data_IF_174983839056
#
_entry.id   IF_174983839056
#
_cell.length_a   1.000
_cell.length_b   1.000
_cell.length_c   1.000
_cell.angle_alpha   90.00
_cell.angle_beta   90.00
_cell.angle_gamma   90.00
#
_symmetry.space_group_name_H-M   'P 1'
#
loop_
_entity.id
_entity.type
_entity.pdbx_description
1 polymer ?
#
# COMPACT_ATOMS: atom_id res chain seq x y z
N UNK A 1 15.51 -21.69 -0.77
CA UNK A 1 15.91 -22.99 -0.25
C UNK A 1 17.18 -23.38 -1.15
N UNK A 2 18.37 -23.54 0.03
CA UNK A 2 19.46 -24.13 -0.77
C UNK A 2 19.04 -25.52 -1.03
N UNK A 3 19.35 -26.56 -2.06
CA UNK A 3 19.49 -27.71 -1.79
C UNK A 3 20.97 -28.42 -2.23
N UNK A 4 21.11 -29.38 -1.53
CA UNK A 4 22.46 -30.21 -1.60
C UNK A 4 22.69 -30.92 -3.14
N UNK A 5 23.38 -31.66 -3.88
CA UNK A 5 23.79 -31.45 -4.99
C UNK A 5 22.81 -33.06 -5.22
N UNK A 6 22.38 -33.34 -4.27
CA UNK A 6 21.56 -35.21 -4.26
C UNK A 6 20.03 -34.20 -4.47
N UNK A 7 19.83 -32.87 -4.41
CA UNK A 7 18.27 -32.70 -4.67
C UNK A 7 17.41 -32.67 -3.35
N UNK A 8 17.87 -32.80 -2.33
CA UNK A 8 17.60 -33.14 -1.11
C UNK A 8 17.58 -31.81 0.04
N UNK A 9 16.42 -31.52 0.58
CA UNK A 9 16.35 -30.25 1.25
C UNK A 9 17.76 -30.58 2.66
N UNK A 10 18.53 -29.29 2.24
CA UNK A 10 19.63 -29.33 2.85
C UNK A 10 19.42 -29.71 4.81
N UNK A 11 20.27 -30.81 5.32
CA UNK A 11 19.58 -31.09 6.38
C UNK A 11 19.78 -30.07 7.81
N UNK A 12 20.24 -28.87 7.42
CA UNK A 12 21.16 -27.48 8.18
C UNK A 12 19.21 -27.01 8.71
N UNK A 13 18.06 -26.99 7.95
CA UNK A 13 16.80 -26.57 8.22
C UNK A 13 15.77 -27.25 8.71
N UNK A 14 16.50 -28.75 9.42
CA UNK A 14 14.96 -29.59 9.52
C UNK A 14 15.00 -29.19 12.00
N UNK A 15 15.21 -27.94 12.02
CA UNK A 15 14.34 -27.52 13.40
C UNK A 15 13.37 -28.41 14.08
N UNK A 16 12.52 -28.67 13.61
CA UNK A 16 11.55 -29.92 13.99
C UNK A 16 12.05 -31.30 15.05
N UNK A 17 13.53 -31.65 14.77
CA UNK A 17 13.29 -32.78 14.62
C UNK A 17 14.95 -33.03 15.63
N UNK A 18 15.79 -31.92 15.52
CA UNK A 18 16.16 -31.90 16.38
C UNK A 18 16.69 -31.88 17.87
N UNK A 19 17.27 -32.98 18.70
CA UNK A 19 17.22 -32.81 20.17
C UNK A 19 17.83 -31.48 20.63
N UNK A 20 17.84 -30.80 21.33
CA UNK A 20 18.34 -29.70 22.45
C UNK A 20 19.81 -29.70 22.20
N UNK A 21 20.61 -31.46 22.79
CA UNK A 21 21.61 -31.73 22.72
C UNK A 21 22.48 -31.74 21.39
N UNK A 22 21.92 -32.07 20.35
CA UNK A 22 22.73 -31.59 19.02
C UNK A 22 22.45 -30.00 18.47
N UNK A 23 21.44 -29.39 19.06
CA UNK A 23 21.98 -27.74 18.75
C UNK A 23 22.62 -27.21 19.33
N UNK A 24 23.07 -27.62 20.20
CA UNK A 24 24.29 -27.25 20.88
C UNK A 24 25.67 -27.48 21.25
N UNK A 25 25.88 -28.27 20.51
CA UNK A 25 27.09 -29.09 19.48
C UNK A 25 27.36 -28.13 18.42
N UNK A 26 26.39 -27.71 17.60
CA UNK A 26 26.37 -27.14 16.32
C UNK A 26 26.86 -25.60 16.71
N UNK A 27 26.15 -24.93 17.68
CA UNK A 27 26.64 -23.60 17.46
C UNK A 27 27.94 -23.58 17.99
N UNK A 28 29.09 -25.00 18.83
CA UNK A 28 30.24 -24.31 19.50
C UNK A 28 31.13 -24.47 17.97
N UNK A 29 30.86 -24.82 17.35
CA UNK A 29 32.20 -25.33 16.22
C UNK A 29 32.30 -25.01 14.95
N UNK A 30 30.61 -24.54 14.03
CA UNK A 30 30.54 -24.39 12.71
C UNK A 30 30.91 -22.96 12.56
N UNK A 31 31.88 -22.57 11.69
CA UNK A 31 31.84 -21.01 11.25
C UNK A 31 30.66 -20.73 10.17
N UNK A 32 30.24 -21.95 9.27
CA UNK A 32 28.90 -21.52 8.56
C UNK A 32 27.51 -20.83 9.22
N UNK A 33 27.71 -21.59 10.74
CA UNK A 33 26.55 -20.60 11.54
C UNK A 33 26.39 -19.49 11.77
N UNK A 34 27.65 -19.10 12.27
CA UNK A 34 27.88 -18.07 12.43
C UNK A 34 27.56 -16.94 11.32
N UNK A 35 28.04 -17.71 10.20
CA UNK A 35 28.22 -16.34 9.08
C UNK A 35 26.81 -16.35 8.88
N UNK A 36 25.74 -17.22 8.80
CA UNK A 36 24.10 -17.17 8.41
C UNK A 36 23.83 -16.55 9.99
N UNK A 37 24.37 -16.53 11.10
CA UNK A 37 23.40 -15.89 11.77
C UNK A 37 23.42 -14.03 11.92
N UNK A 38 25.31 -14.10 11.65
CA UNK A 38 25.24 -12.49 11.57
C UNK A 38 24.71 -11.94 9.99
N UNK A 39 24.58 -12.58 8.90
CA UNK A 39 23.95 -12.32 7.83
C UNK A 39 22.25 -11.86 8.13
N UNK A 40 21.60 -12.63 9.31
CA UNK A 40 20.29 -12.73 9.42
C UNK A 40 20.16 -11.30 10.39
N UNK A 41 21.21 -11.32 11.23
CA UNK A 41 21.30 -10.37 12.31
C UNK A 41 20.97 -8.77 11.26
N UNK A 42 22.23 -9.44 10.47
CA UNK A 42 22.71 -7.85 9.32
C UNK A 42 21.18 -7.60 8.92
N UNK A 43 20.18 -9.04 8.38
CA UNK A 43 18.93 -8.23 7.67
C UNK A 43 17.75 -7.41 8.53
N UNK A 44 17.79 -7.86 9.72
CA UNK A 44 17.07 -7.53 10.73
C UNK A 44 17.17 -5.56 10.67
N UNK A 45 16.11 -5.29 9.73
CA UNK A 45 16.47 -3.38 10.12
C UNK A 45 15.84 -2.92 11.41
N UNK A 46 15.10 -3.50 12.61
CA UNK A 46 15.25 -3.15 13.81
C UNK A 46 16.96 -3.05 14.57
N UNK A 47 17.25 -4.09 14.29
CA UNK A 47 18.62 -4.11 14.59
C UNK A 47 19.63 -3.65 14.30
N UNK A 48 19.66 -3.39 12.73
CA UNK A 48 20.54 -2.04 11.96
C UNK A 48 20.19 -0.84 12.90
N UNK A 49 19.11 -0.07 12.91
CA UNK A 49 18.87 0.61 12.80
C UNK A 49 19.22 1.46 14.81
N UNK A 50 19.03 0.15 15.69
CA UNK A 50 19.83 0.31 16.53
C UNK A 50 21.33 0.33 16.89
N UNK A 51 21.78 -0.32 15.55
CA UNK A 51 23.36 -0.35 15.33
C UNK A 51 23.56 0.71 15.16
N UNK A 52 23.48 1.89 13.88
CA UNK A 52 23.40 3.26 13.58
C UNK A 52 23.66 3.93 15.02
N UNK A 53 22.84 3.71 15.60
CA UNK A 53 22.70 4.83 17.47
C UNK A 53 23.72 4.14 18.31
N UNK A 54 23.87 2.98 18.48
CA UNK A 54 25.33 2.81 18.98
C UNK A 54 26.62 3.27 18.35
N UNK A 55 26.81 3.35 16.71
CA UNK A 55 27.77 3.49 16.14
C UNK A 55 27.91 5.25 16.31
N UNK A 56 26.62 5.97 16.56
CA UNK A 56 26.58 7.60 16.91
C UNK A 56 26.77 7.79 17.93
N UNK A 57 27.06 7.10 19.39
CA UNK A 57 27.03 7.16 20.57
C UNK A 57 28.50 7.19 20.65
N UNK A 58 29.74 6.45 19.73
CA UNK A 58 30.79 5.69 19.89
C UNK A 58 31.71 7.27 18.72
N UNK A 59 31.16 7.67 17.77
CA UNK A 59 31.76 8.77 16.93
C UNK A 59 30.88 9.56 17.62
N UNK A 60 30.24 10.15 18.87
CA UNK A 60 30.11 11.36 19.91
C UNK A 60 31.36 11.15 20.74
N UNK A 61 32.30 10.77 20.87
CA UNK A 61 33.73 10.91 21.76
C UNK A 61 34.40 12.00 20.69
N UNK A 62 34.72 11.86 19.69
CA UNK A 62 35.44 12.62 18.27
C UNK A 62 34.63 13.84 18.44
N UNK A 63 32.95 14.11 18.50
CA UNK A 63 32.83 15.11 18.18
C UNK A 63 30.71 15.05 18.76
N UNK A 64 30.66 16.30 19.52
CA UNK A 64 29.77 16.38 20.20
C UNK A 64 28.39 16.72 19.30
N UNK A 65 28.44 16.60 18.08
CA UNK A 65 27.37 16.77 17.48
C UNK A 65 26.91 15.20 17.36
N UNK A 66 27.41 14.39 16.91
CA UNK A 66 26.48 12.96 17.06
C UNK A 66 25.91 12.87 18.19
N UNK A 67 26.61 13.83 19.92
CA UNK A 67 24.97 13.09 20.73
C UNK A 67 23.58 13.87 20.58
N UNK A 68 23.42 14.58 19.97
CA UNK A 68 22.24 15.21 19.40
C UNK A 68 21.35 14.25 18.59
N UNK A 69 21.95 13.30 17.83
CA UNK A 69 21.30 12.86 16.82
C UNK A 69 20.40 11.27 17.84
N UNK A 70 21.41 11.03 18.84
CA UNK A 70 20.49 9.89 19.58
C UNK A 70 18.98 10.67 19.88
N UNK A 71 18.65 11.62 19.99
CA UNK A 71 17.60 12.46 20.26
C UNK A 71 16.52 11.65 18.84
N UNK A 72 16.93 11.32 18.29
CA UNK A 72 15.90 11.01 16.77
C UNK A 72 15.74 9.33 16.63
N UNK A 73 16.16 9.01 18.51
CA UNK A 73 15.42 7.75 19.16
C UNK A 73 14.19 7.60 19.38
N UNK A 74 13.98 8.78 19.75
CA UNK A 74 12.71 9.22 20.24
C UNK A 74 11.83 8.79 19.12
N UNK A 75 11.54 8.76 17.82
CA UNK A 75 10.56 9.12 17.01
C UNK A 75 10.58 7.44 16.90
N UNK A 76 11.63 6.71 17.31
CA UNK A 76 11.47 5.40 16.61
C UNK A 76 10.88 4.43 18.22
N UNK A 77 10.64 5.41 19.57
CA UNK A 77 10.51 4.49 20.76
C UNK A 77 8.58 4.99 20.68
N UNK A 78 8.32 6.40 20.31
CA UNK A 78 6.76 6.78 20.52
C UNK A 78 6.44 5.77 19.40
N UNK A 79 4.58 5.45 19.74
CA UNK A 79 3.69 4.56 18.96
C UNK A 79 3.28 5.83 18.46
N UNK A 80 3.14 7.28 18.80
CA UNK A 80 2.72 8.30 18.03
C UNK A 80 3.09 8.85 16.89
N UNK A 81 4.97 9.03 17.33
CA UNK A 81 5.34 9.82 16.46
C UNK A 81 5.45 8.54 15.30
N UNK A 82 5.94 6.95 15.45
CA UNK A 82 6.22 6.41 14.77
C UNK A 82 4.75 6.66 13.56
N UNK A 83 3.07 6.77 13.68
CA UNK A 83 2.31 6.86 13.16
C UNK A 83 2.51 8.16 11.96
N UNK A 84 2.65 8.99 12.93
CA UNK A 84 2.85 10.57 11.96
C UNK A 84 3.92 9.99 11.03
N UNK A 85 5.61 9.80 10.99
CA UNK A 85 6.30 9.67 10.01
C UNK A 85 5.69 8.48 9.02
N UNK A 86 4.80 7.88 9.36
CA UNK A 86 4.50 6.33 8.71
C UNK A 86 3.25 6.95 7.63
N UNK A 87 2.67 8.32 7.89
CA UNK A 87 1.43 8.84 7.34
C UNK A 87 2.38 9.38 5.83
N UNK A 88 3.20 9.88 6.44
CA UNK A 88 4.13 10.87 5.34
C UNK A 88 5.12 10.14 4.82
N UNK A 89 5.58 8.66 4.75
CA UNK A 89 5.76 7.80 4.02
C UNK A 89 5.21 6.96 2.98
N UNK A 90 4.08 6.38 3.81
CA UNK A 90 3.32 5.67 3.65
C UNK A 90 2.96 5.46 1.71
N UNK A 91 3.06 6.76 0.80
CA UNK A 91 3.00 6.86 -0.13
C UNK A 91 4.14 7.93 -0.47
N UNK A 92 5.37 7.80 -0.03
CA UNK A 92 6.38 8.49 -0.45
C UNK A 92 6.69 8.25 -1.62
N UNK A 93 6.59 7.54 -2.80
CA UNK A 93 6.90 7.60 -4.29
C UNK A 93 6.38 8.45 -4.41
N UNK A 94 4.48 8.48 -4.65
CA UNK A 94 4.10 9.71 -4.66
C UNK A 94 4.43 10.96 -4.49
N UNK A 95 4.76 11.29 -3.51
CA UNK A 95 5.05 12.63 -2.72
C UNK A 95 6.58 13.27 -3.29
N UNK A 96 7.36 11.87 -3.32
CA UNK A 96 9.01 12.16 -3.69
C UNK A 96 8.61 12.62 -5.72
N UNK A 97 7.57 12.22 -6.22
CA UNK A 97 7.71 12.15 -7.57
C UNK A 97 6.89 13.57 -7.89
N UNK A 98 5.58 14.05 -6.83
CA UNK A 98 5.10 15.26 -6.38
C UNK A 98 6.14 16.19 -6.83
N UNK A 99 7.25 16.23 -5.46
CA UNK A 99 8.12 17.45 -5.20
C UNK A 99 9.36 16.94 -6.68
N UNK A 100 9.82 16.35 -7.15
CA UNK A 100 10.51 16.08 -8.31
C UNK A 100 9.72 17.21 -9.59
N UNK A 101 8.25 16.52 -9.67
CA UNK A 101 7.61 17.64 -10.40
C UNK A 101 7.52 19.14 -10.04
N UNK A 102 7.98 19.15 -8.74
CA UNK A 102 7.31 20.62 -8.45
C UNK A 102 9.26 21.56 -8.49
N UNK A 103 9.68 20.87 -7.91
CA UNK A 103 11.42 21.22 -8.70
C UNK A 103 11.65 21.59 -10.31
N UNK A 104 10.85 20.04 -11.29
CA UNK A 104 11.42 20.61 -12.52
C UNK A 104 10.37 21.85 -12.62
N UNK A 105 9.10 21.98 -12.57
CA UNK A 105 8.41 23.42 -12.64
C UNK A 105 9.07 24.52 -12.18
N UNK A 106 9.83 24.84 -10.82
CA UNK A 106 10.43 25.44 -10.59
C UNK A 106 11.72 25.84 -11.32
N UNK A 107 12.15 24.81 -11.84
CA UNK A 107 13.47 24.82 -13.05
C UNK A 107 13.17 25.56 -14.19
N UNK A 108 11.83 25.48 -14.92
CA UNK A 108 11.37 26.25 -15.59
C UNK A 108 10.65 27.67 -15.86
N UNK A 109 10.73 27.93 -14.44
CA UNK A 109 9.88 29.36 -14.00
C UNK A 109 11.79 30.07 -14.14
N UNK A 110 12.49 29.73 -13.29
CA UNK A 110 14.03 29.45 -13.29
C UNK A 110 14.10 30.10 -14.72
N UNK A 111 14.43 29.40 -15.91
CA UNK A 111 14.61 29.64 -17.21
C UNK A 111 13.81 31.00 -17.49
N UNK A 112 12.74 30.86 -17.79
CA UNK A 112 11.64 32.37 -17.72
C UNK A 112 12.54 33.54 -16.90
N UNK A 113 12.76 33.45 -15.93
CA UNK A 113 12.99 34.49 -14.57
C UNK A 113 14.48 34.44 -15.02
N UNK A 114 15.68 34.09 -15.82
CA UNK A 114 16.75 33.96 -16.12
C UNK A 114 16.94 34.62 -17.47
N UNK A 115 15.78 34.46 -18.59
CA UNK A 115 16.26 35.06 -19.72
C UNK A 115 15.04 36.50 -20.00
N UNK A 116 14.36 36.46 -19.06
CA UNK A 116 13.43 37.81 -18.80
C UNK A 116 13.36 39.36 -17.99
N UNK A 117 14.42 38.54 -16.44
CA UNK A 117 14.06 39.18 -15.45
C UNK A 117 15.75 39.71 -14.84
N UNK A 118 16.49 38.81 -15.37
CA UNK A 118 17.84 38.43 -14.83
C UNK A 118 18.74 39.82 -13.52
N UNK A 119 18.61 40.84 -14.42
CA UNK A 119 19.00 42.57 -14.11
C UNK A 119 18.05 42.61 -13.17
N UNK A 120 16.89 42.11 -12.71
CA UNK A 120 15.66 42.73 -12.00
C UNK A 120 15.78 41.86 -10.43
N UNK A 121 16.32 41.05 -10.68
CA UNK A 121 16.73 39.77 -8.97
C UNK A 121 17.69 40.53 -7.89
N UNK A 122 16.79 41.36 -6.84
CA UNK A 122 17.42 41.64 -6.07
C UNK A 122 17.47 40.63 -4.73
N UNK A 123 18.31 40.30 -4.74
CA UNK A 123 18.82 39.70 -3.40
C UNK A 123 19.79 40.15 -2.41
N UNK A 124 18.50 39.95 -1.38
CA UNK A 124 18.73 41.57 -0.50
C UNK A 124 20.37 40.72 0.57
N UNK A 125 21.56 41.69 0.26
CA UNK A 125 22.54 41.50 1.43
C UNK A 125 21.89 41.81 2.57
N UNK A 126 22.65 41.38 3.68
CA UNK A 126 22.26 41.78 5.15
C UNK A 126 22.32 43.15 5.12
N UNK A 127 21.32 43.95 5.28
CA UNK A 127 21.09 45.24 5.73
C UNK A 127 22.41 46.17 6.43
N UNK A 128 22.74 46.74 5.69
CA UNK A 128 24.17 47.58 6.46
C UNK A 128 23.08 48.68 7.26
N UNK A 129 22.48 48.52 7.94
CA UNK A 129 22.51 50.19 8.90
C UNK A 129 23.66 50.44 9.84
N UNK A 130 23.57 51.27 9.07
CA UNK A 130 24.25 52.56 9.19
C UNK A 130 24.63 53.94 8.08
N UNK A 131 24.28 55.15 8.13
CA UNK A 131 23.96 55.79 6.81
C UNK A 131 25.81 56.67 7.02
N UNK A 132 26.17 56.38 5.85
CA UNK A 132 26.50 57.31 5.39
C UNK A 132 27.38 57.24 3.62
N UNK A 133 26.27 58.55 2.60
CA UNK A 133 25.73 58.23 1.80
C UNK A 133 26.98 58.76 0.59
N UNK A 134 28.37 58.73 0.71
CA UNK A 134 29.18 59.38 -0.60
C UNK A 134 30.32 58.33 -0.29
N UNK A 135 30.49 57.46 -1.73
CA UNK A 135 31.14 56.95 -2.17
C UNK A 135 30.70 55.06 -2.26
N UNK A 136 29.58 54.90 -2.68
CA UNK A 136 29.55 53.33 -3.01
C UNK A 136 29.57 53.10 -5.01
N UNK A 137 29.96 53.46 -5.59
CA UNK A 137 30.07 53.12 -6.68
C UNK A 137 31.19 52.16 -6.65
N UNK A 138 30.57 50.99 -7.39
CA UNK A 138 31.30 49.91 -7.44
C UNK A 138 31.85 48.86 -6.35
N UNK A 139 31.45 47.87 -6.20
CA UNK A 139 31.58 46.68 -5.98
C UNK A 139 30.55 46.56 -4.31
N UNK A 140 29.47 46.54 -3.94
CA UNK A 140 28.58 45.75 -3.56
C UNK A 140 28.88 44.28 -3.52
N UNK A 141 29.11 43.17 -3.43
CA UNK A 141 29.73 41.84 -3.98
C UNK A 141 28.59 41.05 -3.41
N UNK A 142 28.11 41.76 -2.60
CA UNK A 142 26.77 40.75 -2.04
C UNK A 142 25.29 41.61 -2.68
N UNK A 143 25.05 42.19 -3.13
CA UNK A 143 23.87 42.47 -3.93
C UNK A 143 23.63 41.64 -5.16
N UNK A 144 23.74 40.13 -4.81
CA UNK A 144 24.06 39.17 -6.06
C UNK A 144 22.57 39.10 -7.25
N UNK A 145 22.81 39.91 -7.65
CA UNK A 145 21.88 39.60 -9.04
C UNK A 145 21.96 37.35 -9.58
N UNK A 146 20.97 37.69 -10.30
CA UNK A 146 20.91 36.11 -10.79
C UNK A 146 22.08 36.15 -12.24
N UNK A 147 23.60 35.76 -11.70
CA UNK A 147 24.55 35.61 -12.81
C UNK A 147 24.81 34.40 -13.31
N UNK A 148 24.21 33.23 -13.29
CA UNK A 148 24.18 32.03 -13.65
C UNK A 148 22.47 31.44 -13.56
N UNK A 149 22.69 30.25 -14.50
CA UNK A 149 20.74 29.51 -14.05
C UNK A 149 21.20 29.37 -12.90
N UNK A 150 21.89 28.63 -12.72
CA UNK A 150 21.73 27.92 -11.25
C UNK A 150 21.89 29.11 -10.11
N UNK A 151 22.36 29.98 -10.14
CA UNK A 151 22.25 31.17 -8.88
C UNK A 151 20.58 31.34 -8.65
N UNK A 152 19.99 31.64 -10.20
CA UNK A 152 18.98 31.63 -10.61
C UNK A 152 17.66 30.58 -9.76
N UNK A 153 18.34 29.67 -10.30
CA UNK A 153 17.16 28.45 -9.62
C UNK A 153 17.31 27.95 -8.53
N UNK A 154 18.47 28.63 -7.69
CA UNK A 154 18.41 28.10 -6.17
C UNK A 154 17.67 29.26 -5.71
N UNK A 155 17.77 30.72 -6.05
CA UNK A 155 16.56 31.66 -6.08
C UNK A 155 15.43 31.38 -5.97
N UNK A 156 14.87 30.76 -7.03
CA UNK A 156 13.19 30.31 -6.82
C UNK A 156 13.12 29.40 -6.13
N UNK A 157 14.33 28.56 -5.71
CA UNK A 157 13.63 27.57 -4.79
C UNK A 157 14.12 28.35 -3.08
N UNK A 158 14.87 29.10 -2.96
CA UNK A 158 14.88 29.26 -1.55
C UNK A 158 13.75 30.54 -1.30
N UNK A 159 13.97 31.44 -1.61
CA UNK A 159 13.09 32.36 -1.66
C UNK A 159 11.44 32.47 -2.33
N UNK A 160 11.21 31.71 -3.27
CA UNK A 160 9.83 31.27 -4.15
C UNK A 160 9.18 30.30 -3.45
N UNK A 161 9.63 29.36 -3.02
CA UNK A 161 9.11 28.33 -2.16
C UNK A 161 8.87 28.70 -0.23
N UNK A 162 10.01 29.53 0.35
CA UNK A 162 9.82 29.43 1.71
C UNK A 162 9.08 30.80 1.55
N UNK A 163 9.71 31.94 0.95
CA UNK A 163 8.52 33.04 0.93
C UNK A 163 6.83 33.09 0.29
N UNK A 164 7.10 32.04 -0.07
CA UNK A 164 5.68 31.54 -0.86
C UNK A 164 5.49 32.31 -2.07
N UNK A 165 6.42 33.02 -2.48
CA UNK A 165 5.86 33.79 -4.09
C UNK A 165 7.70 34.45 -4.55
N UNK A 166 7.53 34.22 -5.42
CA UNK A 166 8.66 34.72 -6.18
C UNK A 166 8.92 36.24 -6.59
N UNK A 167 7.98 37.23 -6.05
CA UNK A 167 7.85 38.54 -6.08
C UNK A 167 8.54 39.29 -5.18
N UNK A 168 9.00 38.78 -4.29
CA UNK A 168 9.41 39.29 -2.87
C UNK A 168 11.04 39.21 -3.40
N UNK A 169 11.56 38.58 -4.49
CA UNK A 169 12.69 38.10 -5.13
C UNK A 169 12.49 39.22 -6.45
N UNK A 170 12.12 39.91 -6.36
CA UNK A 170 12.38 41.07 -7.91
C UNK A 170 11.79 42.05 -7.39
N UNK A 171 13.26 42.90 -7.77
CA UNK A 171 12.38 44.75 -7.84
C UNK A 171 11.35 45.12 -8.59
N UNK A 172 10.75 46.07 -7.81
CA UNK A 172 9.52 46.74 -8.19
C UNK A 172 9.91 47.74 -9.10
N UNK A 173 8.86 46.95 -10.29
CA UNK A 173 8.42 47.98 -11.38
C UNK A 173 8.11 49.44 -11.45
N UNK A 174 9.01 50.36 -11.97
CA UNK A 174 7.98 51.71 -12.09
C UNK A 174 6.58 51.81 -12.83
N UNK A 175 5.61 52.25 -12.22
CA UNK A 175 4.27 52.01 -13.20
C UNK A 175 4.46 52.85 -14.06
N UNK A 176 4.37 52.47 -15.52
CA UNK A 176 4.57 53.03 -17.03
C UNK A 176 5.71 51.85 -17.83
N UNK A 177 6.19 51.15 -17.40
CA UNK A 177 7.16 50.64 -18.79
C UNK A 177 6.79 49.58 -19.24
N UNK A 178 6.74 49.34 -20.48
CA UNK A 178 6.15 48.54 -21.08
C UNK A 178 6.21 46.93 -20.68
N UNK A 179 7.49 46.64 -19.82
CA UNK A 179 7.76 45.33 -19.40
C UNK A 179 6.87 44.63 -18.19
N UNK A 180 6.12 45.97 -17.59
CA UNK A 180 5.72 45.42 -16.04
C UNK A 180 4.62 44.40 -16.35
N UNK A 181 3.72 44.11 -17.55
CA UNK A 181 2.77 43.19 -17.88
C UNK A 181 3.24 41.85 -17.44
N UNK A 182 4.67 41.70 -18.16
CA UNK A 182 5.18 40.54 -18.36
C UNK A 182 5.43 40.11 -16.46
N UNK A 183 5.86 40.66 -15.91
CA UNK A 183 6.47 40.70 -14.40
C UNK A 183 4.86 40.28 -13.65
N UNK A 184 4.11 41.08 -14.04
CA UNK A 184 2.89 40.28 -13.33
C UNK A 184 2.63 39.11 -13.77
N UNK A 185 2.52 38.83 -14.98
CA UNK A 185 2.06 37.14 -15.33
C UNK A 185 2.87 36.29 -14.79
N UNK A 186 4.69 36.74 -14.65
CA UNK A 186 5.15 36.54 -14.24
C UNK A 186 5.13 35.49 -12.45
N UNK A 187 4.59 36.32 -11.63
CA UNK A 187 4.70 36.74 -10.40
C UNK A 187 3.36 35.84 -10.19
N UNK A 188 2.22 35.87 -10.94
CA UNK A 188 0.94 35.32 -10.78
C UNK A 188 0.72 33.96 -11.00
N UNK A 189 1.43 33.57 -12.09
CA UNK A 189 1.53 32.34 -12.58
C UNK A 189 2.49 31.42 -11.79
N UNK A 190 3.67 32.02 -10.91
CA UNK A 190 4.60 31.07 -10.54
C UNK A 190 3.71 31.03 -8.89
N UNK A 191 3.09 32.30 -8.51
CA UNK A 191 1.99 31.98 -7.40
C UNK A 191 1.00 30.95 -7.35
N UNK A 192 0.24 31.16 -8.11
CA UNK A 192 -0.85 29.84 -8.65
C UNK A 192 -0.57 28.54 -8.38
N UNK A 193 0.55 28.54 -9.90
CA UNK A 193 1.16 26.88 -10.13
C UNK A 193 1.80 25.99 -9.21
N UNK A 194 3.12 27.00 -8.82
CA UNK A 194 3.83 26.52 -7.55
C UNK A 194 3.22 26.66 -6.13
N UNK A 195 2.90 27.89 -5.74
CA UNK A 195 3.02 28.20 -4.51
C UNK A 195 1.26 27.86 -3.67
N UNK A 196 0.84 27.74 -4.94
CA UNK A 196 -1.41 27.37 -4.16
C UNK A 196 -1.27 25.89 -4.90
N UNK A 197 -1.46 25.67 -5.90
CA UNK A 197 -1.43 24.34 -6.42
C UNK A 197 -0.48 23.40 -5.66
N UNK A 198 1.00 23.63 -5.96
CA UNK A 198 1.70 22.80 -5.98
C UNK A 198 1.99 22.01 -4.42
N UNK A 199 1.99 23.23 -3.59
CA UNK A 199 2.20 22.70 -1.78
C UNK A 199 1.05 22.09 -1.78
N UNK A 200 -0.53 22.36 -2.15
CA UNK A 200 -1.65 22.10 -1.25
C UNK A 200 -1.85 20.63 -2.10
N UNK A 201 -1.30 20.04 -3.20
CA UNK A 201 -1.13 19.11 -3.96
C UNK A 201 -0.73 17.99 -2.97
N UNK A 202 0.58 18.46 -2.45
CA UNK A 202 1.47 17.92 -1.35
C UNK A 202 1.28 17.45 0.33
N UNK A 203 0.34 18.79 0.56
CA UNK A 203 -0.12 18.89 2.02
C UNK A 203 -1.41 17.70 1.70
N UNK A 204 -2.24 17.79 1.05
CA UNK A 204 -3.42 16.95 0.20
C UNK A 204 -3.63 15.53 -0.43
N UNK A 205 -1.82 14.66 -0.32
CA UNK A 205 -1.50 14.16 -0.26
C UNK A 205 -1.70 13.23 0.79
N UNK A 206 -0.57 13.95 1.74
CA UNK A 206 -0.41 13.88 2.94
C UNK A 206 -1.71 13.56 4.26
N UNK A 207 -2.44 14.86 4.00
CA UNK A 207 -4.06 14.61 4.49
C UNK A 207 -4.75 13.29 4.16
N UNK A 208 -4.89 13.12 3.05
CA UNK A 208 -5.53 11.66 2.18
C UNK A 208 -4.40 10.01 2.55
N UNK A 209 -3.74 10.45 2.87
CA UNK A 209 -2.83 9.06 4.11
C UNK A 209 -3.04 8.76 5.25
N UNK A 210 -3.42 10.40 5.99
CA UNK A 210 -3.66 10.32 7.16
C UNK A 210 -5.27 9.55 7.07
N UNK A 211 -5.98 10.28 6.65
CA UNK A 211 -8.04 9.43 6.55
C UNK A 211 -7.88 7.89 6.36
N UNK A 212 -6.38 7.22 5.07
CA UNK A 212 -6.44 6.08 4.99
C UNK A 212 -6.32 5.28 6.20
N UNK A 213 -4.87 5.48 6.96
CA UNK A 213 -4.60 5.06 8.12
C UNK A 213 -5.36 5.02 9.10
N UNK A 214 -6.24 5.92 9.46
CA UNK A 214 -7.19 6.08 9.88
C UNK A 214 -8.29 4.87 10.00
N UNK A 215 -8.81 4.86 8.60
CA UNK A 215 -10.04 4.24 8.01
C UNK A 215 -9.32 2.44 8.13
N UNK A 216 -8.20 2.37 7.85
CA UNK A 216 -7.68 0.68 7.95
C UNK A 216 -7.42 0.50 9.40
N UNK A 217 -7.43 1.48 10.09
CA UNK A 217 -7.25 1.11 11.91
C UNK A 217 -8.69 0.76 12.26
N UNK A 218 -9.62 1.52 11.84
CA UNK A 218 -10.90 1.88 12.47
C UNK A 218 -11.53 0.25 11.74
N UNK A 219 -11.32 -0.26 10.81
CA UNK A 219 -11.82 -0.95 10.23
C UNK A 219 -11.13 -2.63 10.77
N UNK A 220 -9.89 -2.72 11.24
CA UNK A 220 -9.39 -3.68 11.96
C UNK A 220 -10.04 -3.45 13.49
N UNK A 221 -10.02 -2.48 14.02
CA UNK A 221 -10.75 -3.01 15.13
C UNK A 221 -12.53 -3.35 15.01
N UNK A 222 -13.13 -3.07 13.74
CA UNK A 222 -14.47 -3.63 13.81
C UNK A 222 -14.52 -5.24 13.75
N UNK A 223 -13.62 -5.58 12.53
CA UNK A 223 -13.36 -6.57 12.10
C UNK A 223 -13.08 -7.38 13.92
N UNK A 224 -12.08 -7.23 14.55
CA UNK A 224 -12.16 -7.44 15.55
C UNK A 224 -13.06 -7.65 16.76
N UNK A 225 -13.90 -6.45 16.91
CA UNK A 225 -15.45 -6.85 17.80
C UNK A 225 -16.03 -7.39 17.01
N UNK A 226 -16.08 -8.10 16.06
CA UNK A 226 -17.72 -8.09 15.28
C UNK A 226 -17.75 -9.08 14.84
N UNK A 227 -16.64 -9.93 14.49
CA UNK A 227 -15.88 -11.23 13.63
C UNK A 227 -15.05 -11.99 14.84
N UNK A 228 -15.39 -13.57 14.80
CA UNK A 228 -14.80 -13.63 15.29
C UNK A 228 -13.34 -14.68 14.70
N UNK A 229 -12.37 -14.70 15.53
CA UNK A 229 -10.69 -14.80 15.02
C UNK A 229 -10.79 -16.03 14.40
N UNK A 230 -10.94 -17.12 14.78
CA UNK A 230 -11.19 -18.52 14.51
C UNK A 230 -12.11 -19.02 13.54
N UNK A 231 -13.03 -18.95 13.60
CA UNK A 231 -14.26 -19.59 12.71
C UNK A 231 -15.05 -18.27 11.78
N UNK A 232 -14.46 -16.87 11.71
CA UNK A 232 -14.77 -15.71 10.57
C UNK A 232 -16.42 -15.66 10.44
N UNK A 233 -16.69 -16.05 11.63
CA UNK A 233 -18.86 -15.66 11.75
C UNK A 233 -18.66 -14.11 12.64
N UNK A 234 -20.10 -13.95 12.00
CA UNK A 234 -20.18 -12.22 12.60
C UNK A 234 -20.72 -12.33 14.05
N UNK A 235 -20.39 -11.34 14.67
CA UNK A 235 -21.13 -11.44 16.29
C UNK A 235 -22.63 -11.45 16.27
N UNK A 236 -23.46 -11.08 15.55
CA UNK A 236 -24.60 -10.95 15.13
C UNK A 236 -25.22 -12.13 15.17
N UNK A 237 -24.65 -13.14 14.39
CA UNK A 237 -25.22 -14.58 14.14
C UNK A 237 -25.09 -15.50 15.52
N UNK A 238 -24.03 -14.79 16.19
CA UNK A 238 -24.32 -15.34 17.82
C UNK A 238 -24.83 -14.81 18.89
N UNK A 239 -25.31 -13.37 19.01
CA UNK A 239 -26.13 -12.91 19.69
C UNK A 239 -27.84 -13.02 19.05
N UNK A 240 -28.01 -13.66 18.03
CA UNK A 240 -29.30 -14.03 17.49
C UNK A 240 -29.40 -15.47 17.94
N UNK A 241 -28.56 -16.48 17.74
CA UNK A 241 -28.74 -17.95 17.61
C UNK A 241 -28.57 -18.67 18.77
N UNK A 242 -26.96 -18.06 18.97
CA UNK A 242 -26.22 -18.51 20.16
C UNK A 242 -26.55 -18.42 21.57
N UNK A 243 -25.95 -18.80 22.25
CA UNK A 243 -25.20 -18.03 23.69
C UNK A 243 -24.64 -16.89 23.86
N UNK A 244 -24.41 -16.02 22.73
CA UNK A 244 -23.95 -14.55 22.71
C UNK A 244 -22.77 -14.79 22.26
N UNK A 245 -22.13 -13.37 21.90
CA UNK A 245 -20.57 -13.14 20.81
C UNK A 245 -19.50 -13.93 22.23
N UNK A 246 -19.65 -12.73 23.50
CA UNK A 246 -18.62 -12.99 24.54
C UNK A 246 -18.62 -14.16 25.00
N UNK A 247 -19.22 -14.90 24.94
CA UNK A 247 -19.55 -16.37 25.45
C UNK A 247 -18.70 -17.20 24.80
N UNK A 248 -18.87 -17.08 23.02
CA UNK A 248 -18.31 -18.10 22.22
C UNK A 248 -16.88 -17.48 22.00
N UNK A 249 -16.30 -16.41 22.51
CA UNK A 249 -14.72 -16.12 21.94
C UNK A 249 -14.17 -16.69 23.45
N UNK A 250 -14.60 -16.73 24.71
CA UNK A 250 -14.35 -17.35 26.02
C UNK A 250 -14.25 -18.63 26.15
N UNK A 251 -15.31 -19.23 26.10
CA UNK A 251 -15.24 -20.69 26.65
C UNK A 251 -15.66 -21.84 24.94
N UNK A 252 -16.26 -21.24 24.17
CA UNK A 252 -15.62 -22.63 23.08
C UNK A 252 -14.52 -21.94 21.96
N UNK A 253 -14.57 -20.20 21.72
CA UNK A 253 -13.28 -20.49 20.89
C UNK A 253 -12.06 -19.34 21.10
N UNK A 254 -11.85 -19.70 22.81
CA UNK A 254 -10.48 -18.95 23.17
C UNK A 254 -9.46 -19.27 22.16
N UNK A 255 -8.80 -17.89 21.66
CA UNK A 255 -7.69 -17.71 20.96
C UNK A 255 -6.46 -18.53 21.43
N UNK A 256 -6.00 -18.35 22.66
CA UNK A 256 -5.28 -18.84 23.41
C UNK A 256 -5.07 -20.14 23.46
N UNK A 257 -6.12 -20.77 23.53
CA UNK A 257 -6.40 -22.19 23.97
C UNK A 257 -5.97 -23.22 22.87
N UNK A 258 -6.42 -22.44 21.43
CA UNK A 258 -5.11 -23.27 20.73
C UNK A 258 -3.73 -23.46 20.56
N UNK A 259 -3.67 -22.28 20.99
CA UNK A 259 -1.56 -21.97 20.70
C UNK A 259 -1.66 -22.97 21.86
N UNK A 260 -2.14 -23.09 23.23
CA UNK A 260 -1.71 -24.18 24.19
C UNK A 260 -2.06 -25.33 23.70
N UNK A 261 -2.91 -25.78 22.77
CA UNK A 261 -3.15 -27.04 22.58
C UNK A 261 -2.17 -27.52 21.74
N UNK A 262 -1.40 -27.03 21.06
CA UNK A 262 -0.39 -26.86 19.98
C UNK A 262 0.59 -27.72 20.95
N UNK A 263 1.48 -26.46 21.39
CA UNK A 263 1.82 -26.63 22.89
C UNK A 263 1.99 -27.77 23.47
N UNK A 264 1.03 -28.56 23.80
CA UNK A 264 0.62 -29.31 24.83
C UNK A 264 0.58 -30.89 23.34
N UNK A 265 0.56 -30.39 22.20
CA UNK A 265 0.68 -31.33 21.67
C UNK A 265 2.25 -31.86 21.38
N UNK A 266 3.12 -30.43 20.83
CA UNK A 266 4.28 -30.75 20.88
C UNK A 266 5.35 -31.54 22.56
N UNK A 267 4.73 -31.26 23.31
CA UNK A 267 5.41 -31.73 25.08
C UNK A 267 4.78 -33.07 25.23
N UNK A 268 3.79 -33.81 24.51
CA UNK A 268 3.38 -35.03 24.82
C UNK A 268 3.92 -36.19 24.07
N UNK A 269 3.87 -37.33 24.40
CA UNK A 269 4.47 -38.09 23.54
C UNK A 269 3.55 -38.95 22.63
N UNK A 270 3.63 -39.22 21.09
CA UNK A 270 3.09 -39.30 20.13
C UNK A 270 2.51 -40.49 20.71
N UNK A 271 2.86 -41.56 21.44
CA UNK A 271 2.44 -42.60 22.05
C UNK A 271 0.88 -42.55 22.85
N UNK A 272 0.81 -41.18 23.36
CA UNK A 272 -0.07 -41.28 24.40
C UNK A 272 -0.84 -40.17 23.80
N UNK A 273 -1.11 -40.07 22.46
CA UNK A 273 -2.08 -39.36 21.73
C UNK A 273 -3.25 -39.91 21.72
N UNK A 274 -4.84 -39.29 21.96
CA UNK A 274 -5.61 -39.56 21.22
C UNK A 274 -6.26 -39.59 19.92
N UNK A 275 -7.38 -40.27 19.63
CA UNK A 275 -7.63 -40.52 17.75
C UNK A 275 -7.55 -39.02 17.70
N UNK A 276 -8.48 -37.53 17.97
CA UNK A 276 -8.03 -36.39 17.57
C UNK A 276 -6.80 -35.97 17.98
N UNK A 277 -6.32 -36.05 18.66
CA UNK A 277 -4.65 -35.60 19.18
C UNK A 277 -3.95 -35.79 17.73
N UNK A 278 -4.05 -37.24 17.36
CA UNK A 278 -3.36 -37.72 16.31
C UNK A 278 -3.84 -37.50 15.44
N UNK A 279 -4.52 -37.03 15.01
CA UNK A 279 -5.52 -36.11 13.80
C UNK A 279 -5.23 -35.08 13.73
N UNK A 280 -4.73 -34.06 14.25
CA UNK A 280 -4.57 -32.88 14.16
C UNK A 280 -2.81 -32.52 14.57
N UNK A 281 -2.19 -33.37 15.25
CA UNK A 281 -1.00 -33.99 14.64
C UNK A 281 -0.52 -34.29 13.61
N UNK A 282 -1.46 -35.08 12.92
CA UNK A 282 -0.54 -35.58 11.47
C UNK A 282 -1.13 -34.38 10.77
N UNK A 283 -2.05 -33.35 11.00
CA UNK A 283 -2.55 -32.27 10.08
C UNK A 283 -1.67 -31.27 10.23
N UNK A 284 -1.00 -31.00 11.62
CA UNK A 284 -0.03 -29.91 12.04
C UNK A 284 1.57 -30.02 11.14
N UNK A 285 1.63 -31.68 11.33
CA UNK A 285 2.80 -31.92 10.85
C UNK A 285 3.01 -31.81 8.96
N UNK A 286 1.86 -31.99 8.82
CA UNK A 286 1.80 -31.36 7.27
C UNK A 286 1.45 -30.41 6.81
N UNK A 287 1.53 -29.25 7.81
CA UNK A 287 1.54 -28.05 7.61
C UNK A 287 0.49 -27.24 6.84
N UNK A 288 -1.36 -28.22 7.82
CA UNK A 288 -2.48 -27.84 7.10
C UNK A 288 -3.10 -27.44 8.29
N UNK A 289 -4.12 -26.77 8.05
CA UNK A 289 -4.85 -25.80 8.88
C UNK A 289 -6.73 -26.38 9.14
N UNK A 290 -6.99 -27.21 8.24
CA UNK A 290 -8.07 -27.59 8.06
C UNK A 290 -8.50 -28.34 9.22
N UNK A 291 -8.15 -28.53 10.37
CA UNK A 291 -8.49 -28.74 11.69
C UNK A 291 -9.09 -27.70 12.44
N UNK A 292 -8.52 -26.20 11.81
CA UNK A 292 -9.44 -24.98 12.76
C UNK A 292 -10.70 -25.38 11.62
N UNK A 293 -11.61 -24.93 12.87
CA UNK A 293 -13.39 -24.55 12.12
C UNK A 293 -13.33 -23.07 11.68
N UNK A 294 -13.78 -23.09 10.48
CA UNK A 294 -13.84 -21.92 9.74
C UNK A 294 -15.03 -22.38 9.02
N UNK A 295 -15.71 -20.76 9.43
CA UNK A 295 -17.35 -20.67 9.34
C UNK A 295 -17.86 -22.03 10.06
N UNK A 296 -17.56 -22.15 11.18
CA UNK A 296 -17.95 -23.16 12.09
C UNK A 296 -18.11 -22.93 13.16
N UNK A 297 -19.16 -23.04 14.33
CA UNK A 297 -19.54 -22.75 15.57
C UNK A 297 -20.56 -24.31 16.10
N UNK A 298 -20.14 -24.30 17.26
CA UNK A 298 -20.85 -25.92 18.19
C UNK A 298 -22.41 -25.06 18.60
N UNK A 299 -22.23 -23.84 18.81
CA UNK A 299 -23.51 -23.27 19.47
C UNK A 299 -24.41 -23.24 17.90
N UNK A 300 -24.26 -22.74 17.04
CA UNK A 300 -24.97 -22.99 15.84
C UNK A 300 -24.58 -23.55 14.95
N UNK A 301 -24.25 -24.84 15.17
CA UNK A 301 -24.29 -26.40 14.40
C UNK A 301 -25.57 -26.38 14.12
N UNK A 302 -26.56 -26.63 14.77
CA UNK A 302 -28.63 -27.23 14.08
C UNK A 302 -28.45 -25.88 13.01
N UNK A 303 -28.00 -24.49 13.36
CA UNK A 303 -28.58 -23.08 12.03
C UNK A 303 -27.77 -23.41 10.43
N UNK A 304 -26.15 -23.93 10.92
CA UNK A 304 -25.49 -23.89 9.71
C UNK A 304 -25.31 -24.93 8.75
N UNK A 305 -26.09 -25.89 9.96
CA UNK A 305 -26.24 -27.08 9.06
C UNK A 305 -27.66 -27.05 8.31
N UNK A 306 -28.61 -26.70 8.83
CA UNK A 306 -30.25 -26.21 7.85
C UNK A 306 -29.46 -25.30 6.95
N UNK A 307 -28.85 -24.20 7.41
CA UNK A 307 -28.48 -23.21 5.82
C UNK A 307 -27.67 -24.13 4.81
N UNK A 308 -27.19 -24.65 5.06
CA UNK A 308 -26.31 -25.46 4.46
C UNK A 308 -26.42 -27.13 3.71
N UNK A 309 -28.07 -27.38 4.10
CA UNK A 309 -28.92 -28.66 3.22
C UNK A 309 -29.72 -27.43 2.30
N UNK A 310 -30.02 -26.47 2.84
CA UNK A 310 -30.97 -25.40 2.02
C UNK A 310 -30.21 -25.03 0.75
N UNK A 311 -28.75 -24.61 1.17
CA UNK A 311 -27.48 -24.26 -0.14
C UNK A 311 -27.38 -25.00 -0.92
N UNK A 312 -27.32 -26.40 -0.90
CA UNK A 312 -26.99 -27.62 -1.22
C UNK A 312 -28.63 -27.94 -2.36
N UNK A 313 -29.58 -27.88 -1.75
CA UNK A 313 -30.88 -28.35 -2.24
C UNK A 313 -31.03 -26.89 -3.38
N UNK A 314 -30.91 -25.57 -2.76
CA UNK A 314 -30.69 -24.70 -3.89
C UNK A 314 -29.80 -25.01 -5.24
N UNK A 315 -28.52 -25.27 -4.98
CA UNK A 315 -27.14 -24.98 -5.88
C UNK A 315 -27.78 -26.62 -7.02
N UNK A 316 -28.60 -28.24 -6.50
CA UNK A 316 -28.44 -29.15 -6.87
C UNK A 316 -30.59 -28.65 -7.98
N UNK A 317 -31.19 -27.45 -7.37
CA UNK A 317 -31.65 -26.95 -8.13
C UNK A 317 -31.60 -25.99 -9.33
N UNK A 318 -30.78 -25.80 -9.17
CA UNK A 318 -30.13 -24.81 -10.56
C UNK A 318 -29.31 -25.43 -11.01
N UNK A 319 -28.79 -26.70 -10.77
CA UNK A 319 -27.98 -27.47 -11.54
C UNK A 319 -29.04 -27.94 -12.82
N UNK A 320 -30.16 -28.69 -12.24
CA UNK A 320 -31.58 -28.85 -12.63
C UNK A 320 -31.98 -28.15 -13.68
N UNK A 321 -32.33 -26.90 -13.35
CA UNK A 321 -32.66 -25.69 -14.64
C UNK A 321 -31.84 -25.73 -15.62
N UNK A 322 -30.54 -26.06 -15.20
CA UNK A 322 -29.33 -25.60 -16.44
C UNK A 322 -29.19 -26.97 -17.64
N UNK A 323 -29.55 -27.67 -16.80
CA UNK A 323 -29.92 -29.02 -18.15
C UNK A 323 -31.18 -28.97 -18.81
N UNK A 324 -32.47 -28.62 -18.14
CA UNK A 324 -33.61 -28.18 -18.53
C UNK A 324 -33.69 -27.20 -19.46
N UNK A 325 -32.52 -25.91 -19.37
CA UNK A 325 -32.53 -24.95 -20.41
C UNK A 325 -31.89 -25.66 -21.79
N UNK A 326 -30.57 -26.22 -21.37
CA UNK A 326 -29.69 -27.05 -22.62
C UNK A 326 -30.71 -28.16 -23.49
N UNK A 327 -31.60 -28.71 -22.77
CA UNK A 327 -32.69 -29.58 -23.48
C UNK A 327 -33.42 -28.45 -24.02
N UNK A 328 -34.02 -27.78 -23.64
CA UNK A 328 -35.11 -26.66 -24.28
C UNK A 328 -34.49 -26.33 -25.16
N UNK A 329 -32.85 -25.51 -25.81
CA UNK A 329 -32.45 -24.80 -26.49
C UNK A 329 -32.35 -25.96 -27.37
N UNK A 330 -31.52 -27.30 -27.17
CA UNK A 330 -32.09 -28.08 -28.39
C UNK A 330 -32.94 -28.40 -28.63
N UNK A 331 -34.30 -28.50 -28.34
CA UNK A 331 -35.65 -28.81 -28.76
C UNK A 331 -35.88 -27.61 -29.58
N UNK A 332 -35.65 -26.50 -29.10
CA UNK A 332 -36.02 -24.64 -30.54
C UNK A 332 -34.95 -24.90 -31.24
N UNK A 333 -33.78 -25.49 -31.01
CA UNK A 333 -33.42 -25.87 -32.72
C UNK A 333 -33.55 -26.72 -33.81
N UNK A 334 -34.20 -28.01 -33.44
CA UNK A 334 -35.15 -28.86 -34.07
C UNK A 334 -36.37 -28.19 -34.41
N UNK A 335 -37.31 -27.17 -33.33
CA UNK A 335 -38.38 -26.96 -34.13
C UNK A 335 -37.83 -25.94 -34.99
N UNK A 336 -36.82 -25.46 -35.17
CA UNK A 336 -36.18 -23.72 -35.71
C UNK A 336 -35.80 -24.69 -37.54
N UNK A 337 -35.32 -25.29 -37.13
CA UNK A 337 -34.92 -26.53 -38.17
C UNK A 337 -36.04 -27.13 -39.22
N UNK A 338 -37.16 -27.80 -38.49
CA UNK A 338 -38.47 -28.08 -38.76
C UNK A 338 -39.09 -27.48 -39.89
N UNK A 339 -39.17 -26.27 -39.13
CA UNK A 339 -39.99 -25.08 -39.70
C UNK A 339 -39.14 -24.43 -41.25
N UNK A 340 -37.89 -24.96 -40.82
CA UNK A 340 -36.88 -24.50 -42.31
C UNK A 340 -37.06 -25.16 -43.44
N UNK A 341 -37.52 -26.54 -42.71
CA UNK A 341 -37.82 -27.52 -43.89
C UNK A 341 -39.11 -27.43 -44.34
N UNK A 342 -40.34 -27.13 -43.54
CA UNK A 342 -41.44 -27.21 -44.11
C UNK A 342 -41.90 -25.94 -45.67
N UNK A 343 -40.93 -24.34 -44.72
CA UNK A 343 -40.85 -23.44 -45.60
C UNK A 343 -40.20 -23.81 -47.02
N UNK A 344 -39.22 -24.69 -47.01
CA UNK A 344 -38.80 -25.23 -47.90
C UNK A 344 -39.83 -25.97 -48.70
N UNK A 345 -40.51 -26.64 -48.46
CA UNK A 345 -41.43 -27.80 -48.89
C UNK A 345 -42.29 -27.49 -49.48
N UNK A 346 -43.21 -26.24 -48.73
CA UNK A 346 -44.00 -25.15 -49.00
C UNK A 346 -43.94 -24.61 -50.13
N UNK A 347 -42.87 -24.49 -51.06
CA UNK A 347 -43.10 -24.15 -52.59
C UNK A 347 -43.73 -22.89 -52.83
N UNK A 348 -42.99 -21.45 -52.09
CA UNK A 348 -43.34 -20.34 -52.64
C UNK A 348 -42.38 -19.83 -53.83
N UNK A 349 -43.97 -19.97 -55.41
CA UNK A 349 -43.04 -19.31 -55.91
C UNK A 349 -44.05 -18.48 -56.09
N UNK A 350 -42.92 -17.33 -55.93
CA UNK A 350 -42.95 -15.68 -55.63
C UNK A 350 -42.31 -14.74 -56.48
N UNK A 351 -41.88 -14.66 -57.70
CA UNK A 351 -40.65 -13.63 -58.41
C UNK A 351 -41.86 -12.64 -58.34
N UNK A 352 -41.22 -11.45 -57.58
CA UNK A 352 -41.11 -10.18 -57.93
C UNK A 352 -39.63 -9.33 -57.14
N UNK A 353 -38.44 -8.85 -58.44
CA UNK A 353 -37.36 -8.25 -57.96
C UNK A 353 -37.92 -6.70 -57.33
N UNK A 354 -36.85 -5.85 -57.53
CA UNK A 354 -35.51 -5.72 -56.69
C UNK A 354 -35.20 -4.77 -55.80
N UNK A 355 -34.46 -4.19 -54.89
CA UNK A 355 -33.80 -3.29 -54.88
C UNK A 355 -33.26 -2.56 -53.36
N UNK A 356 -32.10 -2.67 -53.33
CA UNK A 356 -31.17 -1.83 -52.50
C UNK A 356 -30.70 -1.86 -50.92
N UNK A 357 -29.91 -2.86 -50.65
CA UNK A 357 -29.18 -2.69 -49.36
C UNK A 357 -28.39 -1.13 -49.15
N UNK A 358 -28.57 -1.25 -47.89
CA UNK A 358 -27.52 -0.13 -47.11
C UNK A 358 -27.06 -0.79 -45.92
N UNK A 359 -26.08 -1.13 -45.67
CA UNK A 359 -24.98 -1.47 -44.99
C UNK A 359 -25.58 -1.00 -43.29
N UNK A 360 -25.36 -1.96 -42.60
CA UNK A 360 -24.01 -1.91 -41.49
C UNK A 360 -23.81 -3.53 -40.78
N UNK A 361 -21.96 -4.03 -40.80
CA UNK A 361 -22.14 -4.62 -40.27
C UNK A 361 -21.32 -3.97 -38.66
N UNK A 362 -21.16 -4.50 -37.68
CA UNK A 362 -19.97 -5.12 -36.89
C UNK A 362 -19.80 -4.57 -35.70
N UNK A 363 -20.39 -5.98 -34.46
CA UNK A 363 -19.80 -6.48 -33.58
C UNK A 363 -19.74 -5.40 -32.09
N UNK A 364 -20.79 -6.39 -31.47
CA UNK A 364 -19.94 -6.04 -29.62
C UNK A 364 -20.52 -7.20 -29.29
N UNK A 365 -19.09 -8.25 -29.32
CA UNK A 365 -19.02 -8.54 -27.88
C UNK A 365 -19.79 -8.74 -26.67
N UNK A 366 -19.84 -9.48 -26.14
CA UNK A 366 -20.72 -9.84 -24.37
C UNK A 366 -19.17 -10.28 -23.74
N UNK A 367 -19.21 -8.94 -22.82
CA UNK A 367 -18.17 -9.25 -21.80
C UNK A 367 -18.94 -9.21 -20.34
N UNK A 368 -18.36 -10.47 -19.48
CA UNK A 368 -19.38 -10.84 -18.57
C UNK A 368 -19.25 -9.64 -17.59
N UNK A 369 -20.09 -8.99 -16.82
CA UNK A 369 -20.10 -8.41 -15.91
C UNK A 369 -20.09 -9.48 -14.30
N UNK A 370 -18.46 -8.97 -14.06
CA UNK A 370 -18.61 -9.13 -12.44
C UNK A 370 -19.52 -8.45 -11.63
N UNK A 371 -20.25 -8.92 -10.70
CA UNK A 371 -21.00 -8.14 -9.23
C UNK A 371 -19.42 -7.52 -8.51
N UNK A 372 -20.30 -6.02 -8.22
CA UNK A 372 -20.10 -5.46 -6.58
C UNK A 372 -21.09 -6.74 -5.39
#
# INVERSE_FOLDING_TARGET
MIKDEHGRPSSIFNYQRMGKREFYQMMRFDPRFFAISIWALARNGRFLWRFVFFIASCLGFFNRLFWSLLLLELMSTSRVVRQVLKAVTYRGRQLLLTVLLGIIFSYYFSIIGFLAFANNFEIAGPDVEDGNSQDLTDFNPFTARCTNLLTCFLVNLDIGLRKGDIGDALDDYEWNDPKQWQYVVYTLAYFVIISTILLNVIFGIIIDTFGELRSQRDAIEDDMRNRCFICDIDRAEFDRHGNGFEFHIKEEQNMWMYMYFIIYLQEKSSTEYTGPESFVASLYGNNSTNWVPQNKAMSLADVLDSDSEEEELILASVKRLEVGVAANTETLREVTEMLSKMRRDEGFDGSSVPGSARSLNRAGSFGGSQRL
#
